data_IF_093744074879
#
_entry.id   IF_093744074879
#
_cell.length_a   1.000
_cell.length_b   1.000
_cell.length_c   1.000
_cell.angle_alpha   90.00
_cell.angle_beta   90.00
_cell.angle_gamma   90.00
#
_symmetry.space_group_name_H-M   'P 1'
#
loop_
_entity.id
_entity.type
_entity.pdbx_description
1 polymer ?
#
# COMPACT_ATOMS: atom_id res chain seq x y z
N UNK A 1 5.46 6.13 2.17
CA UNK A 1 4.33 6.06 1.63
C UNK A 1 2.95 7.37 1.97
N UNK A 2 2.92 8.76 0.72
CA UNK A 2 2.95 9.38 1.38
C UNK A 2 0.81 9.12 0.00
N UNK A 3 -0.32 9.52 0.93
CA UNK A 3 -1.52 8.95 -0.04
C UNK A 3 -2.09 10.68 0.55
N UNK A 4 -3.43 11.01 -0.61
CA UNK A 4 -4.80 11.46 0.06
C UNK A 4 -6.03 10.81 0.06
N UNK A 5 -6.48 11.05 1.16
CA UNK A 5 -8.03 10.01 1.17
C UNK A 5 -8.71 11.76 1.22
N UNK A 6 -9.65 11.38 -0.43
CA UNK A 6 -10.78 12.23 -0.82
C UNK A 6 -12.47 12.13 -0.44
N UNK A 7 -13.00 12.72 -0.52
CA UNK A 7 -14.95 12.21 -0.48
C UNK A 7 -15.21 12.66 -1.93
N UNK A 8 -15.21 11.59 -2.29
CA UNK A 8 -15.78 11.76 -3.22
C UNK A 8 -17.07 12.10 -4.10
N UNK A 9 -17.97 12.07 -2.79
CA UNK A 9 -18.88 13.14 -3.01
C UNK A 9 -19.00 14.22 -3.58
N UNK A 10 -17.95 14.87 -3.30
CA UNK A 10 -17.96 16.17 -4.14
C UNK A 10 -16.74 16.75 -5.25
N UNK A 11 -16.71 15.31 -5.47
CA UNK A 11 -15.31 15.55 -7.03
C UNK A 11 -16.54 16.08 -8.10
N UNK A 12 -16.02 17.17 -8.48
CA UNK A 12 -16.97 17.95 -9.73
C UNK A 12 -16.84 16.92 -10.98
N UNK A 13 -18.37 16.80 -11.60
CA UNK A 13 -18.07 15.15 -12.48
C UNK A 13 -19.30 14.44 -12.53
N UNK A 14 -19.16 13.40 -13.58
CA UNK A 14 -20.26 12.58 -13.05
C UNK A 14 -20.42 11.97 -12.24
N UNK A 15 -22.12 11.65 -11.63
CA UNK A 15 -22.17 10.79 -10.25
C UNK A 15 -21.06 9.78 -9.99
N UNK A 16 -20.78 9.57 -8.39
CA UNK A 16 -20.02 8.51 -7.99
C UNK A 16 -20.14 7.50 -8.40
N UNK A 17 -21.11 6.95 -8.73
CA UNK A 17 -21.74 6.00 -9.38
C UNK A 17 -21.44 5.32 -10.51
N UNK A 18 -20.87 6.18 -11.67
CA UNK A 18 -20.23 6.03 -12.79
C UNK A 18 -19.02 6.15 -12.85
N UNK A 19 -18.23 6.99 -11.70
CA UNK A 19 -17.08 6.61 -11.28
C UNK A 19 -16.64 5.45 -11.07
N UNK A 20 -17.80 4.67 -10.33
CA UNK A 20 -17.34 3.37 -9.81
C UNK A 20 -17.59 2.38 -10.94
N UNK A 21 -18.40 2.81 -11.61
CA UNK A 21 -18.84 1.58 -13.10
C UNK A 21 -17.64 1.25 -14.31
N UNK A 22 -16.71 3.02 -14.15
CA UNK A 22 -16.05 3.35 -15.20
C UNK A 22 -14.45 3.37 -14.77
N UNK A 23 -14.36 3.45 -13.57
CA UNK A 23 -12.62 3.79 -13.33
C UNK A 23 -11.90 2.38 -12.32
N UNK A 24 -13.02 1.39 -11.92
CA UNK A 24 -12.74 0.27 -11.41
C UNK A 24 -12.44 -0.89 -12.67
N UNK A 25 -13.38 -0.88 -13.20
CA UNK A 25 -13.15 -2.14 -14.39
C UNK A 25 -11.79 -1.58 -15.69
N UNK A 26 -11.70 -0.32 -15.95
CA UNK A 26 -11.14 -0.15 -17.08
C UNK A 26 -9.74 1.09 -16.42
N UNK A 27 -9.76 1.23 -15.49
CA UNK A 27 -8.27 1.69 -14.96
C UNK A 27 -7.24 1.00 -15.25
N UNK A 28 -6.14 1.51 -16.65
CA UNK A 28 -4.88 0.56 -16.27
C UNK A 28 -4.27 0.70 -15.24
N UNK A 29 -3.86 -0.37 -14.86
CA UNK A 29 -3.26 -0.14 -13.59
C UNK A 29 -1.92 0.79 -14.26
N UNK A 30 -2.10 2.16 -13.97
CA UNK A 30 -0.45 3.09 -14.25
C UNK A 30 0.13 2.71 -13.12
N UNK A 31 1.05 2.04 -13.55
CA UNK A 31 2.16 1.91 -12.72
C UNK A 31 3.37 2.76 -14.02
N UNK A 32 3.21 4.11 -13.94
CA UNK A 32 4.43 4.78 -14.01
C UNK A 32 5.43 4.66 -13.08
N UNK A 33 6.37 4.37 -13.48
CA UNK A 33 7.63 4.26 -12.39
C UNK A 33 8.41 5.20 -13.01
N UNK A 34 8.47 6.29 -12.46
CA UNK A 34 9.13 7.31 -12.63
C UNK A 34 9.56 7.58 -11.11
N UNK A 35 10.81 6.81 -10.78
CA UNK A 35 12.01 6.95 -9.78
C UNK A 35 11.33 6.89 -8.33
N UNK A 36 11.05 7.82 -7.69
CA UNK A 36 10.40 7.36 -6.25
C UNK A 36 8.66 7.82 -5.96
N UNK A 37 8.12 8.25 -7.88
CA UNK A 37 6.64 8.20 -7.17
C UNK A 37 6.23 7.02 -8.20
N UNK A 38 4.89 7.07 -7.73
CA UNK A 38 3.77 6.53 -8.58
C UNK A 38 2.31 7.02 -8.18
N UNK A 39 1.39 6.65 -9.68
CA UNK A 39 -0.08 7.43 -9.24
C UNK A 39 -1.04 6.35 -9.57
N UNK A 40 -1.96 6.33 -8.29
CA UNK A 40 -2.68 5.58 -8.49
C UNK A 40 -4.17 6.31 -7.90
N UNK A 41 -5.51 5.89 -8.21
CA UNK A 41 -6.77 6.47 -7.80
C UNK A 41 -7.39 4.98 -7.13
N UNK A 42 -7.70 5.19 -6.09
CA UNK A 42 -8.74 4.08 -5.25
C UNK A 42 -9.66 4.60 -4.81
N UNK A 43 -10.64 4.17 -5.70
CA UNK A 43 -12.49 4.74 -4.76
C UNK A 43 -12.77 3.71 -4.09
N UNK A 44 -13.12 3.90 -2.88
CA UNK A 44 -13.72 3.05 -2.00
C UNK A 44 -15.25 2.46 -1.48
N UNK A 45 -15.56 1.91 -1.03
CA UNK A 45 -17.40 1.95 -0.59
C UNK A 45 -17.82 2.54 -0.17
N UNK A 46 -17.28 3.16 0.62
CA UNK A 46 -17.49 4.06 1.85
C UNK A 46 -17.69 5.94 1.28
N UNK A 47 -17.42 5.93 -0.12
CA UNK A 47 -18.01 6.86 -0.75
C UNK A 47 -16.18 8.07 -0.71
N UNK A 48 -15.75 7.20 -0.24
CA UNK A 48 -14.01 7.83 -0.46
C UNK A 48 -13.21 7.70 -1.85
N UNK A 49 -12.14 8.35 -1.68
CA UNK A 49 -10.94 8.11 -2.77
C UNK A 49 -10.17 8.13 -2.26
N UNK A 50 -8.96 7.12 -2.08
CA UNK A 50 -7.33 7.46 -2.31
C UNK A 50 -6.30 8.02 -3.82
N UNK A 51 -6.03 8.54 -2.85
CA UNK A 51 -5.23 9.10 -4.08
C UNK A 51 -3.45 8.57 -3.94
N UNK A 52 -2.82 8.12 -4.79
CA UNK A 52 -1.13 8.62 -4.22
C UNK A 52 -0.28 8.37 -5.62
N UNK A 53 1.32 8.08 -5.32
CA UNK A 53 1.57 8.50 -3.86
C UNK A 53 3.26 8.35 -4.22
N UNK A 54 3.62 8.30 -2.68
CA UNK A 54 5.15 8.47 -3.13
C UNK A 54 6.03 7.60 -2.45
N UNK A 55 7.00 6.56 -2.64
CA UNK A 55 7.80 5.88 -1.94
C UNK A 55 9.27 6.22 -2.03
N UNK A 56 9.69 7.22 -1.02
CA UNK A 56 10.91 7.78 -0.72
C UNK A 56 11.36 6.48 -0.16
N UNK A 57 12.82 6.20 -0.06
CA UNK A 57 13.49 5.17 1.05
C UNK A 57 14.51 5.89 1.29
N UNK A 58 14.56 7.33 1.46
CA UNK A 58 15.41 8.32 2.57
C UNK A 58 14.56 8.75 3.00
N UNK A 59 13.14 8.96 2.99
CA UNK A 59 12.44 9.48 4.38
C UNK A 59 11.74 8.18 5.06
N UNK A 60 12.00 8.42 6.83
CA UNK A 60 11.53 7.48 7.19
C UNK A 60 10.74 8.05 8.97
N UNK A 61 10.11 9.09 8.34
CA UNK A 61 8.92 10.15 9.20
C UNK A 61 7.45 9.51 8.76
N UNK A 62 6.85 10.61 9.05
CA UNK A 62 5.62 9.76 8.71
C UNK A 62 4.92 11.49 8.60
N UNK A 63 5.69 12.52 8.93
CA UNK A 63 4.94 13.60 8.88
C UNK A 63 3.92 14.15 7.25
N UNK A 64 3.39 14.86 7.35
CA UNK A 64 2.62 15.27 6.01
C UNK A 64 3.36 16.56 5.58
N UNK A 65 3.64 16.03 4.10
CA UNK A 65 3.96 16.80 3.30
C UNK A 65 3.21 17.64 2.34
N UNK A 66 2.55 18.47 2.28
CA UNK A 66 2.04 19.80 1.73
C UNK A 66 2.26 19.19 -0.16
N UNK A 67 4.06 19.32 0.08
CA UNK A 67 4.36 19.42 -1.60
C UNK A 67 4.06 17.94 -2.32
N UNK A 68 4.07 17.18 -1.86
CA UNK A 68 3.62 15.92 -2.01
C UNK A 68 2.18 15.57 -2.60
N UNK A 69 1.26 16.34 -1.88
CA UNK A 69 0.26 16.39 -2.06
C UNK A 69 -0.35 17.13 -3.79
N UNK A 70 0.45 18.68 -3.61
CA UNK A 70 0.29 19.14 -4.95
C UNK A 70 0.79 18.50 -5.96
N UNK A 71 2.09 17.58 -5.83
CA UNK A 71 2.50 16.71 -6.53
C UNK A 71 1.58 15.27 -7.03
N UNK A 72 0.77 14.85 -6.09
CA UNK A 72 -0.16 13.80 -6.49
C UNK A 72 -1.00 14.28 -6.94
N UNK A 73 -2.06 15.87 -6.80
CA UNK A 73 -2.45 15.98 -7.65
C UNK A 73 -2.68 16.58 -8.81
N UNK A 74 -1.50 17.45 -9.45
CA UNK A 74 -1.08 17.40 -10.51
C UNK A 74 -0.72 15.90 -11.55
N UNK A 75 -0.23 15.13 -10.95
CA UNK A 75 -0.48 13.49 -11.36
C UNK A 75 -1.15 12.66 -11.51
N UNK A 76 -2.51 12.85 -11.03
CA UNK A 76 -4.08 12.38 -11.04
C UNK A 76 -4.68 12.94 -12.16
N UNK A 77 -4.23 14.89 -11.85
CA UNK A 77 -5.42 15.46 -12.66
C UNK A 77 -4.56 15.49 -14.17
N UNK A 78 -3.25 15.29 -14.03
CA UNK A 78 -2.97 14.78 -16.21
C UNK A 78 -3.30 13.21 -16.75
N UNK A 79 -3.69 12.40 -15.54
CA UNK A 79 -4.15 11.12 -15.97
C UNK A 79 -6.11 11.11 -16.14
N UNK A 80 -6.86 11.95 -15.12
CA UNK A 80 -8.34 11.95 -14.92
C UNK A 80 -8.55 13.33 -15.01
N UNK A 81 -8.24 14.02 -15.79
CA UNK A 81 -8.87 15.78 -15.81
C UNK A 81 -9.66 15.80 -15.82
N UNK A 82 -11.01 15.52 -16.24
CA UNK A 82 -12.29 15.44 -16.28
C UNK A 82 -12.96 15.37 -14.68
N UNK A 83 -11.48 14.53 -13.60
CA UNK A 83 -12.31 14.42 -12.53
C UNK A 83 -11.64 15.00 -11.29
N UNK A 84 -10.61 15.25 -11.72
CA UNK A 84 -9.56 15.58 -10.49
C UNK A 84 -9.14 17.05 -10.69
N UNK A 85 -9.13 18.06 -9.94
CA UNK A 85 -7.85 19.19 -10.02
C UNK A 85 -6.53 19.32 -10.08
N UNK A 86 -6.01 19.83 -10.53
CA UNK A 86 -4.45 19.82 -10.34
C UNK A 86 -3.99 20.80 -9.34
N UNK A 87 -4.65 21.54 -8.67
CA UNK A 87 -4.63 22.20 -7.31
C UNK A 87 -5.37 20.75 -5.84
N UNK A 88 -4.94 20.74 -4.86
CA UNK A 88 -5.02 19.89 -3.95
C UNK A 88 -6.37 20.99 -3.24
N UNK A 89 -6.11 22.36 -3.10
CA UNK A 89 -7.14 23.10 -2.23
C UNK A 89 -8.52 23.18 -3.05
N UNK A 90 -8.48 22.74 -4.18
CA UNK A 90 -10.04 22.30 -4.43
C UNK A 90 -10.49 20.69 -4.27
N UNK A 91 -10.08 20.07 -3.51
CA UNK A 91 -10.53 18.70 -2.49
C UNK A 91 -10.88 19.19 -1.18
N UNK A 92 -11.89 18.05 -1.12
CA UNK A 92 -12.60 18.14 0.16
C UNK A 92 -11.69 16.86 0.80
N UNK A 93 -10.46 17.07 1.65
CA UNK A 93 -9.68 15.85 2.47
C UNK A 93 -10.01 15.81 3.52
N UNK A 94 -10.25 14.59 3.04
CA UNK A 94 -11.02 13.91 4.52
C UNK A 94 -9.64 13.36 5.50
N UNK A 95 -8.86 13.15 4.98
CA UNK A 95 -7.21 12.74 5.62
C UNK A 95 -6.37 12.59 4.84
N UNK A 96 -5.16 12.50 5.41
CA UNK A 96 -3.97 12.31 5.05
C UNK A 96 -2.76 10.62 5.46
N UNK A 97 -2.99 10.01 4.82
CA UNK A 97 -1.96 8.78 4.99
C UNK A 97 -0.76 8.86 4.49
N UNK A 98 0.51 8.77 5.69
CA UNK A 98 1.84 8.74 5.79
C UNK A 98 2.05 7.81 6.21
N UNK A 99 2.80 6.60 5.91
CA UNK A 99 3.07 5.34 6.63
C UNK A 99 4.49 5.24 6.29
N UNK A 100 5.31 4.48 6.87
CA UNK A 100 6.28 3.27 6.96
C UNK A 100 6.66 2.16 6.46
N UNK A 101 6.83 1.86 5.03
CA UNK A 101 7.11 0.59 4.58
C UNK A 101 8.03 -0.40 5.32
N UNK A 102 7.26 -1.40 5.54
CA UNK A 102 8.61 -2.03 5.59
C UNK A 102 9.71 -2.53 4.53
N UNK A 103 10.87 -2.50 4.36
CA UNK A 103 11.31 -2.55 3.71
C UNK A 103 13.08 -3.16 4.05
N UNK A 104 13.23 -4.77 3.10
CA UNK A 104 14.80 -5.12 3.25
C UNK A 104 15.21 -5.07 1.53
N UNK A 105 16.94 -4.82 2.04
CA UNK A 105 17.36 -4.91 0.60
C UNK A 105 17.14 -6.70 0.03
N UNK A 106 17.90 -7.06 0.84
CA UNK A 106 17.68 -8.57 0.83
C UNK A 106 16.37 -9.66 -0.05
N UNK A 107 15.13 -9.01 0.20
CA UNK A 107 14.27 -8.66 -0.27
C UNK A 107 13.37 -10.09 1.48
N UNK A 108 11.81 -10.08 1.06
CA UNK A 108 11.23 -10.87 2.59
C UNK A 108 12.10 -12.13 2.89
N UNK A 109 11.86 -12.24 4.59
CA UNK A 109 13.18 -13.28 5.37
C UNK A 109 11.80 -13.79 6.03
N UNK A 110 11.73 -15.03 5.39
CA UNK A 110 11.09 -16.51 6.09
C UNK A 110 11.61 -17.61 6.04
N UNK A 111 12.18 -17.48 7.33
CA UNK A 111 12.77 -18.61 8.24
C UNK A 111 13.25 -18.76 9.61
N UNK A 112 13.53 -20.35 9.91
CA UNK A 112 13.94 -20.38 11.32
C UNK A 112 15.33 -19.97 11.79
N UNK A 113 15.26 -19.27 13.13
CA UNK A 113 16.68 -19.04 13.94
C UNK A 113 16.89 -19.52 15.15
N UNK A 114 17.98 -20.44 15.27
CA UNK A 114 18.01 -20.31 17.02
C UNK A 114 19.43 -19.17 17.28
N UNK A 115 18.49 -18.27 18.43
CA UNK A 115 19.68 -17.44 19.22
C UNK A 115 19.50 -17.02 20.45
N UNK A 116 20.41 -17.73 21.28
CA UNK A 116 20.83 -17.69 22.37
C UNK A 116 19.88 -18.55 23.05
N UNK A 117 19.51 -19.79 22.40
CA UNK A 117 18.84 -20.94 23.08
C UNK A 117 17.47 -21.01 22.56
N UNK A 118 16.92 -19.60 21.95
CA UNK A 118 15.23 -19.47 21.77
C UNK A 118 15.18 -19.54 20.09
N UNK A 119 14.13 -20.65 20.18
CA UNK A 119 13.57 -20.88 18.67
C UNK A 119 12.89 -19.72 18.27
N UNK A 120 13.30 -18.93 16.62
CA UNK A 120 12.55 -17.94 16.31
C UNK A 120 12.19 -18.10 14.76
N UNK A 121 10.98 -17.55 14.49
CA UNK A 121 10.75 -17.86 13.14
C UNK A 121 10.47 -16.43 13.13
N UNK A 122 10.85 -16.05 11.68
CA UNK A 122 11.44 -14.86 11.16
C UNK A 122 9.82 -14.55 9.95
N UNK A 123 9.09 -13.77 10.13
CA UNK A 123 8.20 -13.17 8.90
C UNK A 123 7.67 -12.00 8.64
N UNK A 124 8.88 -11.48 7.97
CA UNK A 124 8.95 -9.92 7.59
C UNK A 124 9.52 -9.44 6.26
N UNK A 125 9.28 -7.92 6.06
CA UNK A 125 10.37 -7.61 4.82
C UNK A 125 9.24 -7.78 3.41
N UNK A 126 7.66 -7.92 3.17
CA UNK A 126 7.25 -8.12 2.21
C UNK A 126 7.34 -6.82 1.27
N UNK A 127 7.19 -5.98 2.25
CA UNK A 127 7.12 -4.44 1.52
C UNK A 127 5.52 -4.15 1.40
N UNK A 128 5.58 -3.74 -0.09
CA UNK A 128 3.56 -3.37 -0.12
C UNK A 128 2.83 -4.58 -0.19
N UNK A 129 3.37 -6.17 -0.62
CA UNK A 129 2.76 -7.15 -0.46
C UNK A 129 1.77 -7.83 0.57
N UNK A 130 1.63 -7.42 1.53
CA UNK A 130 1.24 -7.83 2.93
C UNK A 130 0.23 -8.38 3.20
N UNK A 131 -0.96 -7.88 1.95
CA UNK A 131 -2.18 -8.74 1.86
C UNK A 131 -2.19 -9.92 0.60
N UNK A 132 -1.32 -9.49 -0.33
CA UNK A 132 -1.12 -10.20 -1.40
C UNK A 132 -0.48 -11.33 -1.39
N UNK A 133 0.69 -11.85 -0.13
CA UNK A 133 1.37 -12.95 0.30
C UNK A 133 0.81 -13.17 1.65
N UNK A 134 -0.11 -12.61 2.56
CA UNK A 134 -0.07 -12.96 3.65
C UNK A 134 -0.61 -14.86 4.05
N UNK A 135 -1.24 -14.75 3.45
CA UNK A 135 -1.56 -16.46 3.56
C UNK A 135 -0.51 -17.38 3.11
N UNK A 136 0.06 -16.87 1.60
CA UNK A 136 2.02 -18.18 1.35
C UNK A 136 2.59 -17.59 2.71
N UNK A 137 2.85 -16.50 2.98
CA UNK A 137 3.70 -16.02 4.32
C UNK A 137 2.95 -17.19 5.95
N UNK A 138 1.77 -16.92 5.85
CA UNK A 138 1.57 -17.69 7.29
C UNK A 138 1.47 -19.00 6.38
N UNK A 139 1.56 -19.56 5.81
CA UNK A 139 1.34 -21.01 5.43
C UNK A 139 2.66 -21.57 6.09
N UNK A 140 3.36 -20.82 5.54
CA UNK A 140 5.03 -21.05 5.64
C UNK A 140 5.98 -20.78 6.84
N UNK A 141 5.40 -19.76 7.18
CA UNK A 141 5.82 -19.36 8.34
C UNK A 141 5.05 -20.59 10.15
N UNK A 142 3.99 -21.18 9.99
CA UNK A 142 3.51 -21.59 10.62
C UNK A 142 4.10 -22.98 10.48
N UNK A 143 4.46 -23.55 9.28
CA UNK A 143 5.51 -24.78 8.66
C UNK A 143 7.21 -24.85 9.61
N UNK A 144 7.41 -23.78 9.87
CA UNK A 144 8.77 -23.28 10.51
C UNK A 144 8.18 -23.74 11.53
N UNK A 145 7.32 -22.90 12.72
CA UNK A 145 6.85 -23.44 13.53
C UNK A 145 7.04 -24.81 14.20
N UNK A 146 6.14 -25.22 12.96
CA UNK A 146 5.94 -26.83 13.24
C UNK A 146 7.06 -27.63 13.53
N UNK A 147 7.96 -27.52 12.98
CA UNK A 147 9.60 -28.36 12.86
C UNK A 147 10.31 -28.06 13.92
N UNK A 148 10.06 -26.42 14.70
CA UNK A 148 10.48 -26.42 16.12
C UNK A 148 9.56 -27.30 16.86
N UNK A 149 8.46 -27.26 16.99
CA UNK A 149 7.42 -27.95 17.96
C UNK A 149 7.39 -29.59 17.87
N UNK A 150 7.73 -30.00 16.55
CA UNK A 150 7.89 -31.32 15.93
C UNK A 150 8.94 -31.54 15.35
N UNK A 151 10.18 -31.75 15.68
CA UNK A 151 11.15 -32.24 14.96
C UNK A 151 11.47 -33.55 14.78
N UNK A 152 11.67 -33.92 13.60
CA UNK A 152 11.83 -35.10 12.97
C UNK A 152 12.45 -36.51 13.68
N UNK A 153 11.45 -37.37 13.75
CA UNK A 153 11.85 -38.37 15.16
C UNK A 153 11.24 -38.29 16.41
N UNK A 154 10.19 -36.96 16.44
CA UNK A 154 9.99 -37.28 17.59
C UNK A 154 8.04 -37.24 17.10
N UNK A 155 7.20 -38.69 17.36
CA UNK A 155 5.44 -38.76 17.03
C UNK A 155 4.77 -37.65 17.87
N UNK A 156 3.91 -36.85 16.40
CA UNK A 156 3.15 -36.47 16.95
C UNK A 156 1.91 -37.11 17.65
N UNK A 157 1.79 -36.90 19.28
CA UNK A 157 0.89 -37.38 20.13
C UNK A 157 0.08 -37.10 19.82
#
# INVERSE_FOLDING_TARGET
>A
MHVLVLNIRQIPGPQPSRIYKNVVPEMPRIRERAGKTYTYVIPRLDGTVILGGIRDPDISNTKVDLEVDKDIARRVNKTLPEHFSADPADYDIVGHNVGIRPYRSTGMRIEKEVKEGQNIVHAYGITGGGYIFGFGVAREAAGLVDEFLFPAGKARL
#
